data_IF_793373967431
#
_entry.id   IF_793373967431
#
_cell.length_a   1.000
_cell.length_b   1.000
_cell.length_c   1.000
_cell.angle_alpha   90.00
_cell.angle_beta   90.00
_cell.angle_gamma   90.00
#
_symmetry.space_group_name_H-M   'P 1'
#
loop_
_entity.id
_entity.type
_entity.pdbx_description
1 polymer ?
#
# COMPACT_ATOMS: atom_id res chain seq x y z
N UNK A 1 12.21 -52.76 31.71
CA UNK A 1 13.16 -52.04 31.19
C UNK A 1 13.17 -52.43 29.89
N UNK A 2 12.17 -50.77 29.02
CA UNK A 2 12.69 -50.83 27.60
C UNK A 2 12.19 -49.42 27.08
N UNK A 3 13.21 -48.32 27.05
CA UNK A 3 13.60 -47.10 26.65
C UNK A 3 12.72 -46.13 25.67
N UNK A 4 12.09 -45.55 25.19
CA UNK A 4 11.45 -45.33 24.17
C UNK A 4 12.87 -44.06 23.24
N UNK A 5 13.07 -44.18 21.98
CA UNK A 5 13.55 -43.86 21.19
C UNK A 5 13.02 -42.55 20.76
N UNK A 6 13.86 -41.54 20.94
CA UNK A 6 13.50 -39.92 20.51
C UNK A 6 13.20 -39.64 19.07
N UNK A 7 12.32 -39.31 18.52
CA UNK A 7 12.55 -38.64 17.28
C UNK A 7 12.98 -37.53 16.78
N UNK A 8 13.65 -36.95 16.23
CA UNK A 8 14.34 -35.47 16.09
C UNK A 8 13.32 -34.47 15.13
N UNK A 9 13.57 -33.12 15.59
CA UNK A 9 13.33 -32.16 15.14
C UNK A 9 13.38 -31.46 13.81
N UNK A 10 12.03 -31.38 13.16
CA UNK A 10 12.33 -30.86 11.75
C UNK A 10 12.32 -29.37 12.18
N UNK A 11 13.86 -28.88 11.76
CA UNK A 11 14.06 -27.55 11.49
C UNK A 11 15.07 -27.31 10.73
N UNK A 12 15.11 -27.82 9.02
CA UNK A 12 16.39 -27.63 8.30
C UNK A 12 16.13 -27.98 7.48
N UNK A 13 15.42 -27.03 6.27
CA UNK A 13 15.10 -27.43 4.83
C UNK A 13 14.63 -25.79 4.23
N UNK A 14 15.88 -25.02 4.37
CA UNK A 14 15.82 -24.27 2.92
C UNK A 14 17.22 -23.15 3.38
N UNK A 15 18.33 -23.45 2.82
CA UNK A 15 19.56 -22.83 2.90
C UNK A 15 20.31 -22.83 1.87
N UNK A 16 20.46 -22.38 0.80
CA UNK A 16 21.26 -22.52 -0.12
C UNK A 16 20.96 -21.77 -1.82
N UNK A 17 21.22 -20.57 -1.72
CA UNK A 17 20.99 -19.63 -2.66
C UNK A 17 22.24 -18.29 -2.45
N UNK A 18 22.80 -18.18 -3.17
CA UNK A 18 24.33 -17.27 -3.14
C UNK A 18 23.99 -16.00 -3.94
N UNK A 19 24.28 -14.89 -3.23
CA UNK A 19 24.06 -13.33 -3.90
C UNK A 19 25.56 -13.02 -3.98
N UNK A 20 26.46 -12.45 -4.74
CA UNK A 20 27.73 -11.68 -5.10
C UNK A 20 26.72 -9.84 -4.73
N UNK A 21 27.60 -9.47 -4.44
CA UNK A 21 27.53 -7.67 -4.06
C UNK A 21 28.38 -7.08 -5.00
N UNK A 22 27.90 -6.21 -5.63
CA UNK A 22 28.32 -5.40 -6.48
C UNK A 22 28.80 -4.33 -6.31
N UNK A 23 30.16 -3.91 -6.39
CA UNK A 23 31.34 -2.52 -6.27
C UNK A 23 31.06 -1.83 -7.00
N UNK A 24 30.87 -0.43 -7.02
CA UNK A 24 30.72 0.77 -7.82
C UNK A 24 31.45 2.58 -7.13
N UNK A 25 32.17 2.80 -7.46
CA UNK A 25 33.01 3.48 -7.14
C UNK A 25 32.64 5.05 -7.83
N UNK A 26 33.06 6.11 -6.58
CA UNK A 26 32.49 7.31 -6.87
C UNK A 26 33.95 8.25 -6.92
N UNK A 27 33.86 9.64 -7.51
CA UNK A 27 35.05 10.61 -7.70
C UNK A 27 34.68 11.50 -7.09
N UNK A 28 35.39 12.27 -5.89
CA UNK A 28 35.26 13.53 -5.03
C UNK A 28 35.59 14.93 -6.05
N UNK A 29 35.61 16.02 -5.11
CA UNK A 29 35.38 17.33 -5.97
C UNK A 29 36.96 18.16 -5.62
N UNK A 30 36.49 19.29 -6.89
CA UNK A 30 37.80 19.93 -7.29
C UNK A 30 37.46 21.20 -6.96
N UNK A 31 38.40 22.14 -6.75
CA UNK A 31 37.86 23.49 -5.70
C UNK A 31 38.02 24.78 -6.71
N UNK A 32 37.89 25.77 -5.90
CA UNK A 32 37.22 27.73 -5.94
C UNK A 32 38.69 28.17 -6.65
N UNK A 33 38.05 28.93 -7.14
CA UNK A 33 39.27 30.27 -7.39
C UNK A 33 38.14 31.62 -7.71
N UNK A 34 39.21 33.07 -7.31
CA UNK A 34 38.84 33.90 -7.20
C UNK A 34 39.86 35.22 -7.90
N UNK A 35 38.84 36.44 -7.53
CA UNK A 35 39.53 37.53 -7.90
C UNK A 35 39.38 38.76 -8.47
N UNK A 36 38.38 40.00 -7.45
CA UNK A 36 39.68 41.57 -7.58
C UNK A 36 39.05 41.72 -8.87
N UNK A 37 38.62 43.15 -9.53
CA UNK A 37 38.23 44.85 -8.77
C UNK A 37 38.49 45.31 -9.63
N UNK A 38 37.61 46.64 -9.60
CA UNK A 38 37.65 48.23 -9.42
C UNK A 38 38.41 49.00 -11.21
N UNK A 39 37.32 50.47 -11.78
CA UNK A 39 38.01 51.72 -11.84
C UNK A 39 37.21 51.94 -12.51
N UNK A 40 36.34 53.23 -12.89
CA UNK A 40 36.27 54.59 -12.16
C UNK A 40 37.01 55.30 -13.06
N UNK A 41 35.65 55.90 -13.45
CA UNK A 41 35.80 57.54 -14.31
C UNK A 41 34.55 58.11 -14.51
N UNK A 42 34.35 58.90 -14.10
CA UNK A 42 34.43 60.57 -13.50
C UNK A 42 33.70 61.40 -15.02
N UNK A 43 32.57 62.54 -14.40
CA UNK A 43 32.59 64.02 -14.55
C UNK A 43 31.00 64.63 -14.47
N UNK A 44 30.96 65.01 -13.47
CA UNK A 44 29.83 66.10 -13.03
C UNK A 44 29.40 67.32 -14.29
N UNK A 45 28.53 67.82 -14.58
CA UNK A 45 28.36 69.06 -14.82
C UNK A 45 26.74 68.22 -15.68
N UNK A 46 25.82 69.44 -14.85
CA UNK A 46 24.49 69.52 -14.81
C UNK A 46 23.52 70.12 -13.93
N UNK A 47 23.98 70.94 -13.18
CA UNK A 47 23.21 71.67 -11.75
C UNK A 47 22.18 72.73 -12.37
N UNK A 48 21.26 72.32 -13.18
CA UNK A 48 20.38 73.31 -12.92
C UNK A 48 18.19 73.29 -13.86
N UNK A 49 18.43 71.78 -14.37
CA UNK A 49 17.61 71.49 -14.70
C UNK A 49 16.74 70.02 -14.55
N UNK A 50 16.70 69.70 -13.43
CA UNK A 50 16.25 68.68 -12.79
C UNK A 50 14.79 68.64 -11.82
N UNK A 51 14.53 70.14 -11.52
CA UNK A 51 13.16 70.06 -10.61
C UNK A 51 11.89 70.25 -11.74
N UNK A 52 12.25 70.32 -12.75
CA UNK A 52 11.12 70.74 -13.98
C UNK A 52 10.46 69.31 -14.73
N UNK A 53 11.56 68.54 -15.15
CA UNK A 53 11.49 67.47 -15.43
C UNK A 53 10.67 66.08 -14.28
N UNK A 54 11.35 66.31 -13.24
CA UNK A 54 9.86 65.73 -12.30
C UNK A 54 8.94 65.89 -11.99
N UNK A 55 8.15 67.15 -12.14
CA UNK A 55 7.17 67.55 -12.02
C UNK A 55 6.16 67.32 -13.45
N UNK A 56 6.69 67.32 -14.47
CA UNK A 56 6.25 67.00 -16.02
C UNK A 56 5.43 65.86 -16.45
N UNK A 57 6.81 64.41 -15.53
CA UNK A 57 6.71 63.13 -15.57
C UNK A 57 5.46 62.89 -14.61
N UNK A 58 5.25 63.31 -13.46
CA UNK A 58 4.49 62.88 -12.49
C UNK A 58 3.47 63.17 -12.69
N UNK A 59 2.76 64.90 -13.66
CA UNK A 59 1.48 64.55 -14.05
C UNK A 59 1.22 63.86 -15.11
N UNK A 60 2.18 63.36 -16.03
CA UNK A 60 1.84 62.60 -17.47
C UNK A 60 1.26 61.23 -16.80
N UNK A 61 2.09 60.72 -15.68
CA UNK A 61 2.18 59.46 -14.79
C UNK A 61 0.46 59.43 -14.69
N UNK A 62 0.11 60.56 -13.64
CA UNK A 62 -1.19 60.52 -13.22
C UNK A 62 -2.11 60.26 -14.29
N UNK A 63 -2.25 61.13 -15.41
CA UNK A 63 -2.91 61.04 -16.34
C UNK A 63 -3.01 59.76 -17.28
N UNK A 64 -2.19 59.11 -17.65
CA UNK A 64 -1.97 57.95 -17.69
C UNK A 64 -2.18 56.98 -17.59
N UNK A 65 -2.33 56.69 -15.81
CA UNK A 65 -2.78 56.11 -14.66
C UNK A 65 -4.16 56.07 -14.74
N UNK A 66 -4.67 57.18 -14.90
CA UNK A 66 -6.45 57.36 -15.17
C UNK A 66 -7.07 56.55 -16.02
N UNK A 67 -5.97 56.43 -17.53
CA UNK A 67 -6.89 56.30 -18.76
C UNK A 67 -6.67 54.52 -18.79
N UNK A 68 -5.92 54.06 -17.75
CA UNK A 68 -5.36 52.54 -17.43
C UNK A 68 -6.02 51.86 -16.37
N UNK A 69 -7.05 52.46 -15.86
CA UNK A 69 -7.33 51.66 -14.98
C UNK A 69 -8.59 50.85 -15.58
N UNK A 70 -9.04 49.90 -16.07
CA UNK A 70 -9.97 49.16 -16.13
C UNK A 70 -10.74 49.50 -15.49
N UNK A 71 -11.83 50.13 -15.98
CA UNK A 71 -13.14 49.98 -15.11
C UNK A 71 -13.43 48.71 -14.95
N UNK A 72 -13.10 47.78 -14.06
CA UNK A 72 -14.06 46.23 -14.07
C UNK A 72 -15.63 46.89 -13.78
N UNK A 73 -16.24 47.19 -14.61
CA UNK A 73 -17.79 47.41 -13.93
C UNK A 73 -17.62 45.53 -14.20
N UNK A 74 -18.09 45.34 -12.60
CA UNK A 74 -18.36 43.51 -12.32
C UNK A 74 -19.57 43.79 -13.42
N UNK A 75 -19.80 43.07 -14.40
CA UNK A 75 -21.11 42.84 -15.01
C UNK A 75 -21.85 42.21 -13.73
N UNK A 76 -22.54 43.07 -13.23
CA UNK A 76 -23.92 42.15 -12.34
C UNK A 76 -24.71 40.86 -13.24
N UNK A 77 -24.28 40.78 -13.77
CA UNK A 77 -25.47 39.96 -14.92
C UNK A 77 -24.92 38.36 -14.99
N UNK A 78 -23.38 38.40 -14.11
CA UNK A 78 -22.38 37.45 -14.20
C UNK A 78 -22.55 36.94 -12.84
N UNK A 79 -23.55 37.61 -11.90
CA UNK A 79 -23.92 37.09 -10.09
C UNK A 79 -25.13 36.67 -10.64
N UNK A 80 -25.66 36.08 -11.39
CA UNK A 80 -26.98 35.25 -12.06
C UNK A 80 -26.93 34.07 -12.82
N UNK A 81 -25.76 33.72 -12.71
CA UNK A 81 -25.18 32.35 -13.06
C UNK A 81 -25.49 31.74 -11.32
N UNK A 82 -25.80 31.22 -10.97
CA UNK A 82 -26.14 30.39 -9.65
C UNK A 82 -24.61 29.17 -9.91
N UNK A 83 -23.71 29.48 -8.62
CA UNK A 83 -22.54 28.89 -9.26
C UNK A 83 -23.28 27.58 -8.59
N UNK A 84 -23.20 26.21 -9.68
CA UNK A 84 -23.42 24.98 -9.73
C UNK A 84 -22.82 24.76 -7.79
N UNK A 85 -23.95 24.45 -7.07
CA UNK A 85 -23.83 23.70 -5.35
C UNK A 85 -21.94 23.13 -5.62
N UNK A 86 -21.26 23.51 -5.05
CA UNK A 86 -19.85 22.26 -4.50
C UNK A 86 -20.49 21.23 -3.89
N UNK A 87 -20.86 20.16 -4.92
CA UNK A 87 -20.94 18.97 -4.05
C UNK A 87 -19.66 18.80 -3.18
N UNK A 88 -20.25 17.96 -2.17
CA UNK A 88 -19.04 18.29 -0.82
C UNK A 88 -18.39 16.13 -1.47
N UNK A 89 -17.25 16.41 -1.14
CA UNK A 89 -16.54 14.89 -1.42
C UNK A 89 -17.15 13.56 -0.76
N UNK A 90 -17.35 12.91 -1.95
CA UNK A 90 -17.41 11.67 -1.19
C UNK A 90 -16.69 10.30 -1.77
N UNK A 91 -16.34 10.27 0.10
CA UNK A 91 -15.15 8.89 -0.27
C UNK A 91 -15.57 7.71 -0.30
N UNK A 92 -17.18 7.72 -1.17
CA UNK A 92 -17.91 6.62 -1.52
C UNK A 92 -18.43 6.28 -3.01
N UNK A 93 -17.65 7.60 -3.60
CA UNK A 93 -17.48 7.80 -4.96
C UNK A 93 -16.34 7.17 -5.73
N UNK A 94 -16.20 5.80 -6.19
CA UNK A 94 -14.75 5.51 -6.93
C UNK A 94 -14.55 4.41 -5.66
N UNK A 95 -15.33 3.91 -4.48
CA UNK A 95 -15.10 3.29 -3.60
C UNK A 95 -14.92 1.95 -4.69
N UNK A 96 -14.16 0.87 -4.08
CA UNK A 96 -13.69 -0.63 -4.98
C UNK A 96 -15.09 -1.59 -4.02
N UNK A 97 -15.11 -1.80 -3.14
CA UNK A 97 -16.08 -2.79 -2.12
C UNK A 97 -17.05 -1.63 -1.57
N UNK A 98 -18.73 -2.31 -1.88
CA UNK A 98 -18.62 -3.45 -2.02
C UNK A 98 -19.00 -4.23 -3.48
N UNK A 99 -18.83 -3.35 -4.35
CA UNK A 99 -19.32 -2.77 -6.36
C UNK A 99 -18.29 -3.73 -6.58
N UNK A 100 -17.16 -3.99 -5.77
CA UNK A 100 -16.26 -4.66 -7.10
C UNK A 100 -15.66 -5.99 -6.53
N UNK A 101 -15.43 -7.03 -7.15
CA UNK A 101 -14.42 -8.04 -6.45
C UNK A 101 -13.31 -8.13 -6.90
N UNK A 102 -12.13 -7.61 -6.26
CA UNK A 102 -10.43 -7.70 -6.35
C UNK A 102 -9.94 -9.20 -6.81
N UNK A 103 -9.53 -9.76 -8.07
CA UNK A 103 -8.44 -10.32 -7.83
C UNK A 103 -7.31 -10.15 -8.49
N UNK A 104 -5.94 -10.30 -7.67
CA UNK A 104 -4.80 -9.70 -7.76
C UNK A 104 -3.64 -11.19 -7.55
N UNK A 105 -2.48 -9.97 -8.64
CA UNK A 105 -1.51 -11.15 -8.50
C UNK A 105 -0.69 -11.00 -7.53
N UNK A 106 0.19 -11.73 -6.72
CA UNK A 106 0.63 -11.43 -5.80
C UNK A 106 2.41 -11.51 -6.81
N UNK A 107 3.38 -10.87 -5.74
CA UNK A 107 4.61 -10.15 -6.21
C UNK A 107 5.38 -9.53 -5.12
N UNK A 108 7.02 -10.45 -5.21
CA UNK A 108 8.09 -9.09 -4.51
C UNK A 108 9.10 -9.43 -5.65
N UNK A 109 9.22 -8.38 -6.40
CA UNK A 109 10.18 -7.91 -7.84
C UNK A 109 11.75 -8.73 -7.62
N UNK A 110 11.55 -9.60 -8.91
CA UNK A 110 12.43 -10.45 -9.40
C UNK A 110 12.60 -11.97 -8.07
N UNK A 111 11.35 -11.91 -7.68
CA UNK A 111 11.32 -13.19 -7.01
C UNK A 111 10.16 -14.26 -7.54
N UNK A 112 10.58 -14.91 -8.34
CA UNK A 112 9.67 -15.37 -9.35
C UNK A 112 9.00 -16.49 -8.41
N UNK A 113 9.70 -17.44 -8.03
CA UNK A 113 8.87 -18.84 -7.07
C UNK A 113 7.49 -17.97 -5.98
N UNK A 114 7.69 -16.80 -5.87
CA UNK A 114 6.61 -15.92 -4.80
C UNK A 114 5.11 -15.75 -5.29
N UNK A 115 5.42 -15.52 -6.69
CA UNK A 115 3.74 -14.85 -7.41
C UNK A 115 3.96 -14.01 -8.76
N UNK A 116 2.72 -14.61 -9.74
CA UNK A 116 2.89 -13.98 -11.17
C UNK A 116 3.34 -12.90 -11.23
N UNK A 117 3.48 -11.83 -10.35
CA UNK A 117 3.82 -10.33 -10.55
C UNK A 117 5.26 -9.91 -9.86
N UNK A 118 5.99 -11.08 -10.11
CA UNK A 118 6.95 -10.81 -9.53
C UNK A 118 7.97 -9.67 -10.68
N UNK A 119 7.85 -9.80 -12.12
CA UNK A 119 7.98 -9.07 -13.31
C UNK A 119 7.16 -8.55 -13.93
N UNK A 120 6.92 -7.39 -14.03
CA UNK A 120 5.70 -6.85 -14.97
C UNK A 120 5.84 -7.22 -16.78
N UNK A 121 4.90 -7.80 -17.48
CA UNK A 121 4.78 -8.09 -18.29
C UNK A 121 3.61 -8.20 -19.02
N UNK A 122 3.80 -8.18 -20.47
CA UNK A 122 2.14 -8.58 -21.13
C UNK A 122 1.57 -9.66 -20.96
N UNK A 123 2.06 -11.18 -20.96
CA UNK A 123 2.08 -12.11 -20.75
C UNK A 123 1.26 -12.11 -19.31
N UNK A 124 1.70 -11.51 -17.88
CA UNK A 124 1.81 -11.53 -17.15
C UNK A 124 -0.05 -10.67 -16.68
N UNK A 125 0.06 -9.80 -17.36
CA UNK A 125 -1.53 -8.71 -17.29
C UNK A 125 -2.57 -9.59 -18.03
N UNK A 126 -2.08 -10.23 -19.38
CA UNK A 126 -3.01 -11.35 -20.09
C UNK A 126 -3.35 -12.79 -19.16
N UNK A 127 -2.56 -13.15 -18.37
CA UNK A 127 -2.45 -13.77 -17.58
C UNK A 127 -3.69 -13.57 -15.88
N UNK A 128 -3.62 -12.61 -15.60
CA UNK A 128 -4.27 -12.04 -14.75
C UNK A 128 -5.87 -11.14 -15.30
N UNK A 129 -5.75 -11.16 -16.73
CA UNK A 129 -7.13 -10.52 -17.11
C UNK A 129 -8.18 -11.68 -17.71
N UNK A 130 -7.56 -12.83 -17.84
CA UNK A 130 -7.77 -14.21 -17.94
C UNK A 130 -8.63 -14.89 -16.68
N UNK A 131 -7.59 -14.73 -15.82
CA UNK A 131 -8.05 -15.22 -14.25
C UNK A 131 -9.31 -14.55 -13.70
N UNK A 132 -9.26 -13.24 -13.65
CA UNK A 132 -10.61 -12.06 -13.52
C UNK A 132 -11.64 -12.48 -14.27
N UNK A 133 -11.34 -12.62 -15.33
CA UNK A 133 -12.68 -12.91 -16.48
C UNK A 133 -13.89 -14.25 -15.99
N UNK A 134 -12.98 -14.95 -15.60
CA UNK A 134 -13.59 -16.57 -14.94
C UNK A 134 -13.80 -15.91 -13.39
N UNK A 135 -14.05 -14.71 -12.99
CA UNK A 135 -14.70 -14.12 -11.26
C UNK A 135 -15.86 -13.62 -12.19
N UNK A 136 -15.53 -12.86 -12.94
CA UNK A 136 -16.49 -11.71 -13.57
C UNK A 136 -17.78 -12.60 -13.98
N UNK A 137 -17.41 -13.27 -14.79
CA UNK A 137 -18.53 -14.71 -15.19
C UNK A 137 -19.25 -15.49 -14.06
N UNK A 138 -18.78 -15.69 -13.52
CA UNK A 138 -19.23 -16.64 -12.41
C UNK A 138 -19.96 -15.95 -11.47
N UNK A 139 -19.80 -14.60 -10.62
CA UNK A 139 -20.46 -13.71 -10.38
C UNK A 139 -20.29 -12.64 -10.83
N UNK A 140 -21.27 -12.24 -11.54
CA UNK A 140 -21.95 -11.10 -12.47
C UNK A 140 -22.54 -9.65 -11.26
N UNK A 141 -22.73 -10.06 -10.45
CA UNK A 141 -23.23 -9.05 -9.77
C UNK A 141 -22.37 -8.02 -9.17
N UNK A 142 -20.94 -9.09 -8.90
CA UNK A 142 -19.75 -8.09 -8.51
C UNK A 142 -18.87 -7.87 -9.47
N UNK A 143 -18.74 -6.91 -10.82
CA UNK A 143 -17.73 -6.87 -11.74
C UNK A 143 -16.30 -7.30 -11.17
N UNK A 144 -14.91 -7.33 -11.91
CA UNK A 144 -13.69 -7.93 -10.96
C UNK A 144 -12.80 -6.18 -11.78
N UNK A 145 -12.65 -5.78 -10.00
CA UNK A 145 -11.27 -5.16 -10.25
C UNK A 145 -9.96 -5.52 -10.47
N UNK A 146 -9.34 -5.67 -11.21
CA UNK A 146 -7.73 -6.33 -11.16
C UNK A 146 -6.53 -5.66 -10.37
N UNK A 147 -5.66 -6.50 -9.77
CA UNK A 147 -4.73 -5.63 -8.80
C UNK A 147 -3.45 -6.42 -8.98
N UNK A 148 -2.38 -5.49 -8.52
CA UNK A 148 -0.82 -6.31 -7.87
C UNK A 148 -1.08 -6.21 -6.63
N UNK A 149 -0.70 -7.34 -6.12
CA UNK A 149 -0.44 -7.29 -4.75
C UNK A 149 1.08 -7.24 -4.74
N UNK A 150 1.71 -6.14 -4.45
CA UNK A 150 3.58 -5.92 -4.25
C UNK A 150 3.78 -5.94 -2.81
N UNK A 151 4.89 -6.85 -2.47
CA UNK A 151 5.73 -6.43 -1.54
C UNK A 151 6.56 -5.23 -1.56
N UNK A 152 6.34 -4.19 -1.03
CA UNK A 152 6.69 -2.69 -0.91
C UNK A 152 7.75 -2.90 0.28
N UNK A 153 7.53 -3.62 1.39
CA UNK A 153 8.50 -3.77 2.17
C UNK A 153 8.92 -4.97 2.17
N UNK A 154 9.98 -5.83 2.37
CA UNK A 154 10.64 -6.78 2.19
C UNK A 154 10.81 -7.39 3.46
N UNK A 155 10.07 -8.58 4.46
CA UNK A 155 10.79 -9.12 5.39
C UNK A 155 11.81 -9.93 4.94
N UNK A 156 13.22 -9.97 5.82
CA UNK A 156 14.51 -10.44 5.55
C UNK A 156 15.02 -11.18 7.07
N UNK A 157 15.96 -11.81 7.12
CA UNK A 157 16.07 -12.06 8.14
C UNK A 157 18.20 -11.38 8.35
N UNK A 158 18.65 -10.93 7.38
CA UNK A 158 19.19 -9.62 7.36
C UNK A 158 18.43 -8.40 8.14
N UNK A 159 19.30 -7.71 8.95
CA UNK A 159 18.49 -6.83 9.82
C UNK A 159 19.12 -5.44 8.58
N UNK A 160 19.87 -4.93 7.55
CA UNK A 160 19.83 -4.54 6.56
C UNK A 160 20.60 -2.80 7.42
N UNK A 161 20.97 -1.87 6.51
CA UNK A 161 21.23 -0.22 7.25
C UNK A 161 20.38 -0.14 7.85
N UNK A 162 18.84 0.11 8.09
CA UNK A 162 18.20 0.43 9.25
C UNK A 162 17.86 -0.55 10.45
N UNK A 163 18.56 -1.40 10.49
CA UNK A 163 18.58 -2.58 11.18
C UNK A 163 16.73 -2.80 11.66
N UNK A 164 15.86 -2.84 10.66
CA UNK A 164 14.79 -3.77 11.05
C UNK A 164 14.41 -4.81 10.71
N UNK A 165 15.17 -5.21 9.71
CA UNK A 165 14.68 -6.73 9.35
C UNK A 165 13.63 -6.34 8.32
N UNK A 166 13.60 -5.24 7.34
CA UNK A 166 12.70 -5.64 7.09
C UNK A 166 13.58 -4.30 5.82
N UNK A 167 13.32 -4.42 4.10
CA UNK A 167 14.06 -3.57 3.36
C UNK A 167 12.94 -2.98 2.35
N UNK A 168 12.84 -1.88 1.52
CA UNK A 168 11.58 -1.11 1.38
C UNK A 168 12.33 -1.33 -0.46
N UNK A 169 11.35 -1.63 -1.17
CA UNK A 169 11.60 -1.34 -2.80
C UNK A 169 12.56 -0.15 -2.97
N UNK A 170 12.97 0.21 -3.64
CA UNK A 170 13.69 1.00 -4.31
C UNK A 170 12.35 2.35 -5.26
N UNK A 171 12.42 3.81 -4.85
CA UNK A 171 11.25 4.52 -5.34
C UNK A 171 10.63 4.17 -6.60
N UNK A 172 12.21 3.91 -7.68
CA UNK A 172 12.25 3.63 -8.99
C UNK A 172 11.17 2.23 -9.28
N UNK A 173 11.77 1.10 -8.45
CA UNK A 173 10.81 -0.08 -8.44
C UNK A 173 9.41 0.27 -8.33
N UNK A 174 8.60 0.87 -7.37
CA UNK A 174 7.47 1.23 -7.02
C UNK A 174 7.14 2.43 -8.14
N UNK A 175 7.86 3.20 -8.87
CA UNK A 175 7.12 4.08 -9.68
C UNK A 175 6.66 3.18 -10.81
N UNK A 176 7.38 2.17 -11.34
CA UNK A 176 7.36 1.49 -12.45
C UNK A 176 6.16 0.60 -12.28
N UNK A 177 5.84 0.03 -11.05
CA UNK A 177 4.32 -0.82 -10.98
C UNK A 177 3.36 0.01 -10.52
N UNK A 178 3.40 1.52 -10.20
CA UNK A 178 2.37 2.37 -10.14
C UNK A 178 1.62 3.14 -11.70
N UNK A 179 3.26 3.42 -13.18
CA UNK A 179 2.73 3.43 -13.90
C UNK A 179 2.46 2.37 -14.80
N UNK A 180 2.68 0.90 -14.15
CA UNK A 180 1.99 0.11 -15.38
C UNK A 180 0.35 -0.05 -14.93
N UNK A 181 0.20 0.31 -13.50
CA UNK A 181 -1.21 -0.44 -12.74
C UNK A 181 -2.19 0.86 -12.97
N UNK A 182 -1.69 2.01 -13.60
CA UNK A 182 -2.03 3.40 -14.06
C UNK A 182 -2.32 3.12 -15.14
N UNK A 183 -1.55 2.67 -16.11
CA UNK A 183 -1.41 2.19 -17.68
C UNK A 183 -3.06 1.11 -18.15
N UNK A 184 -2.87 0.31 -16.84
CA UNK A 184 -3.61 -0.63 -17.44
C UNK A 184 -4.76 -0.71 -16.47
N UNK A 185 -5.34 0.19 -15.69
CA UNK A 185 -6.59 0.59 -14.80
C UNK A 185 -6.50 -1.04 -14.01
N UNK A 186 -5.25 -1.04 -13.32
CA UNK A 186 -5.66 -1.90 -12.09
C UNK A 186 -5.29 -1.27 -11.11
N UNK A 187 -5.65 -2.09 -9.93
CA UNK A 187 -5.37 -1.78 -8.59
C UNK A 187 -3.32 -1.75 -7.81
N UNK A 188 -3.10 -1.34 -7.19
CA UNK A 188 -1.65 -1.29 -6.78
C UNK A 188 -2.02 -1.93 -5.34
N UNK A 189 -1.98 -2.63 -4.24
CA UNK A 189 -1.44 -2.72 -3.26
C UNK A 189 -0.32 -2.66 -3.00
N UNK A 190 0.58 -1.89 -2.14
CA UNK A 190 1.51 -2.07 -1.30
C UNK A 190 1.40 -2.74 -0.05
N UNK A 191 2.20 -3.97 -0.41
CA UNK A 191 2.20 -4.74 1.03
C UNK A 191 2.99 -4.79 1.78
N UNK A 192 3.26 -4.06 3.14
CA UNK A 192 3.81 -4.15 3.98
C UNK A 192 4.14 -5.09 5.12
N UNK A 193 5.56 -6.11 5.10
CA UNK A 193 6.12 -6.60 6.28
C UNK A 193 7.43 -5.61 7.00
N UNK A 194 6.82 -5.22 7.95
CA UNK A 194 7.31 -4.33 8.90
C UNK A 194 8.51 -4.88 10.03
N UNK A 195 8.98 -5.92 9.53
CA UNK A 195 10.02 -6.46 10.34
C UNK A 195 10.18 -5.68 11.73
N UNK A 196 11.58 -5.57 12.33
CA UNK A 196 11.50 -4.74 13.36
C UNK A 196 11.05 -3.12 13.55
N UNK A 197 10.44 -2.52 12.26
CA UNK A 197 10.30 -1.07 12.22
C UNK A 197 9.55 -0.90 12.71
N UNK A 198 9.11 0.52 13.63
CA UNK A 198 7.82 0.79 14.35
C UNK A 198 6.82 1.33 12.92
N UNK A 199 5.70 0.47 13.34
CA UNK A 199 4.71 0.46 12.49
C UNK A 199 4.10 1.26 11.70
N UNK A 200 4.25 2.69 12.22
CA UNK A 200 4.05 4.56 11.74
C UNK A 200 4.84 4.79 11.25
N UNK A 201 6.49 4.49 11.71
CA UNK A 201 7.20 4.76 10.78
C UNK A 201 7.15 4.36 9.52
N UNK A 202 7.43 2.87 9.24
CA UNK A 202 7.52 2.44 8.07
C UNK A 202 6.05 2.69 6.99
N UNK A 203 4.69 2.66 7.78
CA UNK A 203 3.60 3.71 7.22
C UNK A 203 3.90 4.78 6.52
N UNK A 204 4.29 5.89 7.18
CA UNK A 204 4.34 7.07 6.75
C UNK A 204 5.50 7.19 5.68
N UNK A 205 6.50 6.50 5.25
CA UNK A 205 6.97 6.13 3.85
C UNK A 205 6.24 5.91 3.08
N UNK A 206 5.24 5.15 2.79
CA UNK A 206 4.43 5.01 2.06
C UNK A 206 3.59 5.89 2.10
N UNK A 207 2.98 6.25 2.81
CA UNK A 207 1.93 7.42 3.00
C UNK A 207 1.36 8.56 1.43
N UNK A 208 2.79 8.77 1.06
CA UNK A 208 2.45 9.55 0.06
C UNK A 208 2.04 8.92 -1.26
N UNK A 209 2.16 7.83 -1.58
CA UNK A 209 1.58 6.93 -2.63
C UNK A 209 -0.18 6.81 -2.91
N UNK A 210 -0.75 6.35 -1.32
CA UNK A 210 -2.04 6.50 -0.47
C UNK A 210 -2.48 7.79 -1.18
N UNK A 211 -1.92 8.72 -0.39
CA UNK A 211 -2.36 10.16 -0.51
C UNK A 211 -2.57 10.76 -1.67
N UNK A 212 -2.14 9.91 -3.20
CA UNK A 212 -1.68 10.45 -4.36
C UNK A 212 -2.38 9.86 -5.17
N UNK A 213 -2.25 8.60 -5.20
CA UNK A 213 -3.11 7.69 -5.91
C UNK A 213 -4.08 7.02 -5.98
N UNK A 214 -5.29 7.27 -6.43
CA UNK A 214 -6.51 6.75 -6.21
C UNK A 214 -6.65 5.10 -5.91
N UNK A 215 -6.03 4.66 -7.31
CA UNK A 215 -5.82 3.32 -7.33
C UNK A 215 -4.81 2.02 -6.38
N UNK A 216 -3.76 3.30 -5.67
CA UNK A 216 -2.75 2.71 -4.62
C UNK A 216 -3.68 1.75 -3.24
N UNK A 217 -3.80 1.16 -3.03
CA UNK A 217 -4.23 0.53 -1.63
C UNK A 217 -3.08 -0.35 -0.86
N UNK A 218 -3.15 -0.29 0.22
CA UNK A 218 -2.54 -0.87 1.12
C UNK A 218 -2.96 -2.28 1.61
N UNK A 219 -1.84 -3.12 2.24
CA UNK A 219 -1.93 -4.75 2.34
C UNK A 219 -0.79 -4.49 3.71
N UNK A 220 -1.03 -5.53 4.71
CA UNK A 220 -0.03 -5.64 5.32
C UNK A 220 0.07 -7.07 6.28
N UNK A 221 1.37 -7.42 6.08
CA UNK A 221 2.12 -9.23 6.93
C UNK A 221 1.80 -9.06 8.03
N UNK A 222 0.87 -9.38 8.87
CA UNK A 222 1.45 -9.35 10.47
C UNK A 222 2.39 -10.93 11.21
N UNK A 223 2.32 -11.27 10.40
CA UNK A 223 3.62 -12.63 10.57
C UNK A 223 5.11 -11.75 10.21
N UNK A 224 5.37 -11.39 10.20
CA UNK A 224 6.24 -10.82 10.00
C UNK A 224 6.33 -9.14 10.53
N UNK A 225 5.53 -8.44 11.03
CA UNK A 225 5.56 -7.32 12.20
C UNK A 225 5.99 -7.45 13.93
N UNK A 226 7.18 -7.27 14.37
CA UNK A 226 7.67 -7.13 15.51
C UNK A 226 7.91 -6.02 16.20
N UNK A 227 6.84 -5.71 16.25
CA UNK A 227 6.64 -3.61 16.94
C UNK A 227 7.77 -4.02 18.79
N UNK A 228 7.63 -5.25 19.23
CA UNK A 228 8.29 -5.64 20.60
C UNK A 228 9.95 -6.36 20.15
N UNK A 229 10.27 -6.02 18.99
CA UNK A 229 11.84 -6.64 18.78
C UNK A 229 11.79 -7.88 19.43
N UNK A 230 10.94 -8.63 19.25
CA UNK A 230 11.37 -10.18 20.13
C UNK A 230 11.57 -11.31 18.92
N UNK A 231 11.68 -11.03 18.11
CA UNK A 231 11.79 -12.32 16.81
C UNK A 231 12.78 -11.33 15.49
N UNK A 232 13.42 -12.53 14.34
CA UNK A 232 13.55 -12.10 13.21
C UNK A 232 12.68 -12.76 12.21
N UNK A 233 12.22 -12.03 11.21
CA UNK A 233 11.63 -12.70 9.87
C UNK A 233 12.30 -13.95 9.52
N UNK A 234 11.43 -14.72 9.03
CA UNK A 234 12.06 -16.05 8.56
C UNK A 234 12.56 -17.03 9.85
N UNK A 235 12.83 -16.86 10.75
CA UNK A 235 13.13 -17.29 11.63
C UNK A 235 11.83 -17.39 12.82
N UNK A 236 11.25 -16.42 13.24
CA UNK A 236 10.41 -16.46 14.46
C UNK A 236 9.31 -15.83 13.66
N UNK A 237 7.90 -16.37 13.84
CA UNK A 237 6.46 -15.78 13.20
C UNK A 237 6.27 -14.85 14.56
N UNK A 238 5.52 -13.16 14.04
CA UNK A 238 4.76 -12.71 15.51
C UNK A 238 3.56 -12.97 15.80
N UNK A 239 3.23 -11.87 16.71
CA UNK A 239 2.31 -11.49 17.62
C UNK A 239 2.04 -10.34 17.68
N UNK A 240 0.79 -10.15 16.64
CA UNK A 240 0.56 -8.26 16.35
C UNK A 240 -0.58 -8.20 17.77
N UNK A 241 -0.88 -6.98 18.04
CA UNK A 241 -2.07 -6.86 19.01
C UNK A 241 -3.13 -5.70 17.70
N UNK A 242 -4.17 -5.53 18.00
CA UNK A 242 -4.80 -4.20 18.00
C UNK A 242 -4.42 -2.64 18.33
N UNK A 243 -3.83 -2.67 19.10
CA UNK A 243 -2.60 -1.52 19.56
C UNK A 243 -1.69 -0.88 18.16
N UNK A 244 -1.01 -2.03 17.59
CA UNK A 244 -0.18 -1.71 16.61
C UNK A 244 -0.96 -1.72 15.31
N UNK A 245 -2.13 -2.15 14.81
CA UNK A 245 -2.71 -2.26 13.90
C UNK A 245 -3.83 -1.10 13.73
N UNK A 246 -4.45 -0.42 14.66
CA UNK A 246 -5.52 0.40 14.91
C UNK A 246 -5.02 1.81 13.83
N UNK A 247 -3.95 1.91 14.71
CA UNK A 247 -3.25 3.50 14.04
C UNK A 247 -3.04 3.47 12.82
N UNK A 248 -3.17 2.44 12.17
CA UNK A 248 -2.81 2.15 10.53
C UNK A 248 -4.50 2.42 9.92
N UNK A 249 -5.27 1.83 10.36
CA UNK A 249 -6.79 1.87 10.21
C UNK A 249 -7.10 3.15 10.53
N UNK A 250 -7.24 3.76 11.25
CA UNK A 250 -7.06 5.27 11.82
C UNK A 250 -6.52 6.20 10.73
N UNK A 251 -5.82 5.87 10.33
CA UNK A 251 -4.26 6.85 9.61
C UNK A 251 -5.41 6.27 8.08
N UNK A 252 -5.71 5.27 7.30
CA UNK A 252 -6.31 5.00 6.29
C UNK A 252 -8.14 5.63 5.95
N UNK A 253 -8.31 5.45 7.74
CA UNK A 253 -10.06 6.38 7.34
C UNK A 253 -9.56 8.08 7.23
N UNK A 254 -8.65 8.52 7.53
CA UNK A 254 -8.70 10.08 7.60
C UNK A 254 -8.14 9.93 5.86
N UNK A 255 -7.54 9.64 5.51
CA UNK A 255 -6.72 9.98 4.19
C UNK A 255 -8.17 10.67 2.65
N UNK A 256 -9.55 9.49 2.75
CA UNK A 256 -9.95 10.24 1.55
C UNK A 256 -10.74 11.63 1.70
N UNK A 257 -11.25 11.86 2.84
CA UNK A 257 -11.46 13.28 3.20
C UNK A 257 -10.85 14.53 3.11
N UNK A 258 -9.02 14.42 3.11
CA UNK A 258 -7.98 14.95 3.46
C UNK A 258 -7.55 15.09 1.80
N UNK A 259 -7.80 14.04 1.39
CA UNK A 259 -7.08 14.23 0.45
C UNK A 259 -7.28 13.77 -1.31
N UNK A 260 -8.83 14.02 -1.12
CA UNK A 260 -10.22 13.66 -2.08
C UNK A 260 -9.57 12.34 -2.74
N UNK A 261 -9.34 11.63 -1.90
CA UNK A 261 -9.14 10.03 -2.64
C UNK A 261 -10.42 9.71 -1.82
N UNK A 262 -10.55 8.31 -2.87
CA UNK A 262 -11.72 7.31 -2.65
C UNK A 262 -11.21 6.37 -1.46
N UNK A 263 -12.10 5.74 -0.69
CA UNK A 263 -11.91 5.15 0.34
C UNK A 263 -11.31 4.08 -0.49
N UNK A 264 -10.39 3.70 0.75
CA UNK A 264 -8.86 2.97 0.82
C UNK A 264 -9.33 1.15 1.00
N UNK A 265 -8.72 0.50 0.82
CA UNK A 265 -8.90 -0.61 1.29
C UNK A 265 -7.52 -1.16 1.96
N UNK A 266 -7.97 -1.89 3.30
CA UNK A 266 -6.58 -2.07 3.88
C UNK A 266 -6.53 -4.12 4.17
N UNK A 267 -5.94 -4.36 3.23
CA UNK A 267 -6.16 -5.87 3.29
C UNK A 267 -5.24 -6.05 4.70
N UNK A 268 -5.85 -6.87 5.51
CA UNK A 268 -4.96 -7.73 6.75
C UNK A 268 -4.28 -9.22 5.94
N UNK A 269 -3.56 -9.75 5.77
CA UNK A 269 -3.12 -11.04 5.52
C UNK A 269 -2.92 -11.77 6.81
N UNK A 270 -3.84 -13.24 6.88
CA UNK A 270 -3.78 -13.79 8.03
C UNK A 270 -3.64 -15.33 7.97
N UNK A 271 -2.73 -15.48 8.41
CA UNK A 271 -1.53 -17.05 8.14
C UNK A 271 -1.83 -17.76 9.50
N UNK A 272 -2.35 -17.35 10.99
CA UNK A 272 -2.47 -18.31 12.23
C UNK A 272 -4.47 -18.03 13.01
N UNK A 273 -4.38 -18.20 13.67
CA UNK A 273 -5.63 -17.88 14.48
C UNK A 273 -5.46 -16.58 15.18
N UNK A 274 -6.12 -16.19 15.82
CA UNK A 274 -6.07 -15.47 17.03
C UNK A 274 -5.98 -15.94 18.29
N UNK A 275 -5.64 -14.98 19.44
CA UNK A 275 -5.77 -15.28 20.98
C UNK A 275 -6.87 -14.90 21.12
N UNK A 276 -7.87 -14.55 21.23
CA UNK A 276 -9.12 -14.21 21.58
C UNK A 276 -9.27 -16.02 22.34
N UNK A 277 -9.74 -15.52 23.39
CA UNK A 277 -10.19 -16.99 23.99
C UNK A 277 -8.56 -17.76 24.59
N UNK A 278 -7.83 -17.88 24.06
CA UNK A 278 -6.33 -18.45 24.55
C UNK A 278 -6.25 -18.29 26.38
N UNK A 279 -5.37 -18.94 26.74
CA UNK A 279 -5.16 -18.56 27.90
C UNK A 279 -4.28 -17.34 28.19
N UNK A 280 -2.89 -18.03 26.80
CA UNK A 280 -2.17 -16.47 26.87
C UNK A 280 -1.90 -16.20 25.47
N UNK A 281 -2.89 -14.93 25.06
CA UNK A 281 -3.53 -14.43 23.71
C UNK A 281 -1.82 -14.23 23.51
N UNK A 282 -0.81 -13.96 23.85
CA UNK A 282 0.51 -13.68 23.31
C UNK A 282 1.45 -14.68 22.92
N UNK A 283 0.90 -15.33 22.91
CA UNK A 283 2.02 -16.87 22.62
C UNK A 283 1.75 -16.71 20.90
N UNK A 284 2.89 -16.15 20.39
CA UNK A 284 3.16 -16.16 19.01
C UNK A 284 3.36 -17.65 18.18
N UNK A 285 3.70 -18.71 18.66
CA UNK A 285 3.93 -20.31 18.35
C UNK A 285 1.94 -20.31 17.98
N UNK A 286 1.41 -19.65 18.54
CA UNK A 286 -0.54 -20.46 17.90
C UNK A 286 -1.31 -19.05 17.86
N UNK A 287 -1.15 -18.03 18.11
CA UNK A 287 -1.63 -16.60 18.10
C UNK A 287 -1.06 -15.34 16.89
N UNK A 288 -1.37 -15.12 16.01
CA UNK A 288 -0.86 -13.88 14.93
C UNK A 288 -1.43 -12.83 15.78
N UNK A 289 -2.66 -12.50 15.88
CA UNK A 289 -3.05 -11.67 16.88
C UNK A 289 -3.68 -12.06 17.72
N UNK A 290 -2.90 -10.89 18.91
CA UNK A 290 -3.71 -11.58 20.41
C UNK A 290 -5.00 -10.89 20.72
N UNK A 291 -5.27 -9.95 20.22
CA UNK A 291 -6.78 -9.66 20.29
C UNK A 291 -7.10 -9.29 19.37
N UNK A 292 -7.78 -9.92 17.84
CA UNK A 292 -8.10 -9.63 17.09
C UNK A 292 -9.47 -8.64 17.31
N UNK A 293 -10.22 -9.18 18.20
CA UNK A 293 -11.58 -8.42 18.89
C UNK A 293 -11.44 -7.06 19.00
N UNK A 294 -10.33 -6.59 19.36
CA UNK A 294 -10.28 -5.34 19.63
C UNK A 294 -9.72 -4.49 18.20
N UNK A 295 -9.71 -5.01 16.82
CA UNK A 295 -9.35 -4.04 15.66
C UNK A 295 -10.14 -3.16 15.93
N UNK A 296 -10.01 -2.11 14.96
CA UNK A 296 -10.97 -0.41 15.43
C UNK A 296 -11.88 -0.85 13.95
N UNK A 297 -13.60 -1.04 13.96
CA UNK A 297 -14.23 -0.36 12.90
C UNK A 297 -14.15 0.81 12.54
N UNK A 298 -13.89 0.81 11.34
CA UNK A 298 -14.42 2.54 10.57
C UNK A 298 -15.21 2.23 9.41
N UNK A 299 -16.01 3.36 9.10
CA UNK A 299 -16.70 2.80 7.88
C UNK A 299 -16.11 3.25 6.73
N UNK A 300 -14.97 4.13 7.21
CA UNK A 300 -14.54 5.15 6.02
C UNK A 300 -13.11 4.45 5.56
N UNK A 301 -12.58 3.20 5.77
CA UNK A 301 -11.54 2.01 5.63
C UNK A 301 -12.32 0.72 5.13
N UNK A 302 -12.44 0.27 4.13
CA UNK A 302 -12.43 -1.20 3.80
C UNK A 302 -11.76 -2.39 4.49
N UNK A 303 -11.53 -2.48 5.48
CA UNK A 303 -10.99 -3.98 6.11
C UNK A 303 -11.37 -4.81 5.75
N UNK A 304 -10.31 -5.76 5.18
CA UNK A 304 -10.47 -7.27 4.67
C UNK A 304 -9.44 -8.40 5.75
N UNK A 305 -10.14 -8.80 6.29
CA UNK A 305 -9.50 -10.12 6.91
C UNK A 305 -9.13 -11.50 5.58
N UNK A 306 -7.77 -11.52 5.24
CA UNK A 306 -7.14 -12.23 4.12
C UNK A 306 -6.84 -13.32 4.71
N UNK A 307 -7.52 -14.83 4.00
CA UNK A 307 -6.87 -16.13 4.63
C UNK A 307 -5.47 -16.21 3.34
N UNK A 308 -4.35 -16.03 4.17
CA UNK A 308 -2.83 -16.13 3.87
C UNK A 308 -2.70 -17.69 2.97
N UNK A 309 -2.73 -18.82 3.84
CA UNK A 309 -2.75 -19.62 4.53
C UNK A 309 -2.09 -20.43 2.79
N UNK A 310 -0.54 -21.39 3.17
CA UNK A 310 -0.43 -21.96 2.15
C UNK A 310 -0.72 -23.52 1.97
N UNK A 311 -1.03 -24.38 0.95
CA UNK A 311 -1.47 -25.48 0.80
C UNK A 311 -0.33 -26.62 0.03
N UNK A 312 -0.86 -27.14 -1.13
CA UNK A 312 0.04 -28.07 -1.90
C UNK A 312 0.06 -29.76 -1.01
N UNK A 313 -0.74 -29.98 -0.39
CA UNK A 313 -0.28 -31.37 0.30
C UNK A 313 -1.74 -32.22 0.69
N UNK A 314 -2.36 -33.32 0.78
CA UNK A 314 -3.48 -33.74 0.93
C UNK A 314 -4.26 -33.61 2.15
N UNK A 315 -5.44 -32.83 1.98
CA UNK A 315 -5.80 -32.14 2.76
C UNK A 315 -6.01 -30.36 3.08
N UNK A 316 -5.43 -29.87 1.83
CA UNK A 316 -5.34 -28.33 2.50
C UNK A 316 -6.32 -27.52 2.17
N UNK A 317 -7.01 -28.75 0.92
CA UNK A 317 -8.40 -27.12 0.50
C UNK A 317 -9.24 -27.21 1.94
N UNK A 318 -9.60 -28.30 2.65
CA UNK A 318 -10.36 -28.82 3.84
C UNK A 318 -9.64 -27.58 4.59
N UNK A 319 -8.69 -27.45 4.87
CA UNK A 319 -7.95 -27.03 5.75
C UNK A 319 -8.14 -25.18 5.65
N UNK A 320 -7.68 -24.92 4.38
CA UNK A 320 -8.07 -23.46 3.70
C UNK A 320 -9.95 -22.78 4.02
N UNK A 321 -10.56 -23.86 3.75
CA UNK A 321 -12.27 -24.17 3.92
C UNK A 321 -12.17 -23.50 5.29
N UNK A 322 -11.95 -24.37 6.06
CA UNK A 322 -11.99 -24.25 7.71
C UNK A 322 -11.47 -23.22 8.19
N UNK A 323 -10.21 -22.74 7.78
CA UNK A 323 -9.67 -21.07 8.09
C UNK A 323 -10.59 -20.27 7.44
N UNK A 324 -10.96 -20.50 6.34
CA UNK A 324 -11.52 -19.24 6.10
C UNK A 324 -13.39 -19.13 6.60
N UNK A 325 -13.50 -20.27 7.31
CA UNK A 325 -14.69 -20.46 7.95
C UNK A 325 -14.64 -19.90 9.67
N UNK A 326 -13.45 -20.00 10.35
CA UNK A 326 -12.90 -19.74 11.26
C UNK A 326 -12.81 -18.52 11.19
N UNK A 327 -12.00 -17.68 10.54
CA UNK A 327 -10.85 -16.27 10.63
C UNK A 327 -11.72 -14.78 9.78
N UNK A 328 -12.79 -15.67 9.01
CA UNK A 328 -13.49 -14.66 8.14
C UNK A 328 -15.04 -14.85 8.76
N UNK A 329 -15.78 -16.19 8.47
CA UNK A 329 -16.72 -16.08 8.48
C UNK A 329 -17.32 -16.31 10.22
N UNK A 330 -17.27 -16.83 11.05
CA UNK A 330 -17.35 -16.75 12.23
C UNK A 330 -16.77 -15.82 13.24
N UNK A 331 -15.55 -15.10 12.70
CA UNK A 331 -14.84 -14.00 13.34
C UNK A 331 -15.46 -12.73 13.17
N UNK A 332 -16.50 -12.36 11.81
CA UNK A 332 -17.07 -11.32 11.33
C UNK A 332 -18.25 -11.11 12.37
N UNK A 333 -18.53 -12.22 12.51
CA UNK A 333 -20.25 -12.44 13.36
C UNK A 333 -19.96 -12.16 14.78
N UNK A 334 -18.78 -12.94 15.45
CA UNK A 334 -18.41 -12.45 16.56
C UNK A 334 -17.72 -11.45 17.21
N UNK A 335 -16.86 -10.20 16.27
CA UNK A 335 -16.20 -9.21 16.44
C UNK A 335 -17.19 -8.21 15.93
N UNK A 336 -17.69 -8.56 15.03
CA UNK A 336 -18.08 -7.01 13.99
C UNK A 336 -17.77 -5.97 13.91
N UNK A 337 -16.49 -6.32 13.50
CA UNK A 337 -15.21 -5.42 13.05
C UNK A 337 -14.51 -5.09 11.76
N UNK A 338 -15.11 -6.08 11.20
CA UNK A 338 -14.91 -5.72 9.41
C UNK A 338 -16.03 -6.46 8.36
N UNK A 339 -15.65 -5.96 7.37
CA UNK A 339 -17.03 -6.37 6.77
C UNK A 339 -16.96 -7.36 5.54
N UNK A 340 -15.43 -7.39 5.26
CA UNK A 340 -15.09 -8.85 4.11
C UNK A 340 -13.93 -9.34 3.84
N UNK A 341 -14.39 -10.85 3.52
CA UNK A 341 -13.04 -11.70 3.72
C UNK A 341 -12.36 -11.63 2.28
N UNK A 342 -10.95 -12.17 2.25
CA UNK A 342 -10.50 -12.30 1.55
C UNK A 342 -9.84 -14.05 1.42
N UNK A 343 -9.11 -14.39 0.38
CA UNK A 343 -8.47 -15.16 -0.24
C UNK A 343 -7.37 -15.88 -0.94
N UNK A 344 -6.21 -16.71 -0.21
CA UNK A 344 -4.87 -16.75 -1.51
C UNK A 344 -4.95 -17.82 -1.92
N UNK A 345 -4.22 -18.08 -3.21
CA UNK A 345 -4.15 -19.59 -4.07
C UNK A 345 -2.94 -19.13 -4.36
N UNK A 346 -2.29 -20.55 -4.89
CA UNK A 346 -0.77 -20.66 -4.67
C UNK A 346 -0.69 -21.52 -6.17
N UNK A 347 -0.18 -20.79 -7.52
CA UNK A 347 -0.28 -21.53 -8.79
C UNK A 347 0.24 -23.10 -9.20
N UNK A 348 1.28 -22.84 -8.53
CA UNK A 348 2.61 -23.93 -8.35
C UNK A 348 2.40 -24.94 -6.72
N UNK A 349 2.68 -24.00 -5.75
CA UNK A 349 2.58 -24.66 -4.63
C UNK A 349 1.70 -25.66 -4.79
N UNK A 350 0.23 -25.12 -4.77
CA UNK A 350 -1.13 -26.04 -4.58
C UNK A 350 -1.11 -26.71 -5.83
N UNK A 351 -0.17 -26.84 -6.92
CA UNK A 351 -0.97 -26.98 -8.41
C UNK A 351 -1.27 -28.31 -9.06
N UNK A 352 -1.35 -29.47 -7.16
CA UNK A 352 -2.20 -30.27 -7.44
C UNK A 352 -3.90 -30.46 -7.01
N UNK A 353 -4.15 -29.77 -5.94
CA UNK A 353 -5.19 -29.15 -5.00
C UNK A 353 -5.51 -27.50 -5.21
N UNK A 354 -4.96 -27.22 -6.28
CA UNK A 354 -5.44 -25.71 -6.31
C UNK A 354 -7.32 -25.83 -6.68
N UNK A 355 -8.11 -24.74 -5.57
CA UNK A 355 -9.41 -24.91 -5.46
C UNK A 355 -9.58 -23.67 -7.22
N UNK A 356 -10.68 -23.91 -7.42
CA UNK A 356 -11.27 -23.54 -8.55
C UNK A 356 -12.22 -22.18 -8.39
N UNK A 357 -12.40 -21.44 -9.22
CA UNK A 357 -12.83 -19.91 -8.48
C UNK A 357 -13.92 -20.57 -8.25
N UNK A 358 -14.72 -21.47 -8.73
CA UNK A 358 -16.48 -21.40 -8.16
C UNK A 358 -16.12 -22.24 -6.86
N UNK A 359 -15.31 -22.90 -6.35
CA UNK A 359 -15.28 -23.25 -4.91
C UNK A 359 -14.95 -22.58 -4.15
N UNK A 360 -14.00 -21.57 -4.31
CA UNK A 360 -13.59 -19.94 -3.72
C UNK A 360 -15.20 -19.33 -3.68
N UNK A 361 -15.34 -18.86 -4.85
CA UNK A 361 -17.08 -18.30 -4.32
C UNK A 361 -17.70 -18.89 -3.37
N UNK A 362 -18.23 -20.40 -3.66
CA UNK A 362 -18.41 -21.05 -3.00
C UNK A 362 -18.22 -20.91 -1.04
N UNK A 363 -17.07 -20.51 -0.66
CA UNK A 363 -17.02 -19.85 0.49
C UNK A 363 -18.12 -18.92 1.24
N UNK A 364 -18.13 -18.70 2.30
CA UNK A 364 -19.74 -18.39 3.32
C UNK A 364 -18.63 -16.93 3.93
N UNK A 365 -18.86 -15.56 3.72
CA UNK A 365 -19.43 -15.32 2.76
C UNK A 365 -18.41 -15.48 1.38
N UNK A 366 -18.88 -15.08 0.09
CA UNK A 366 -17.98 -15.23 -1.09
C UNK A 366 -16.89 -14.23 -0.43
N UNK A 367 -15.29 -14.62 -0.93
CA UNK A 367 -14.33 -13.49 -0.81
C UNK A 367 -14.16 -12.71 -1.95
N UNK A 368 -13.86 -11.15 -1.41
CA UNK A 368 -14.19 -9.86 -1.63
C UNK A 368 -12.77 -9.60 -2.35
N UNK A 369 -11.29 -9.76 -2.08
CA UNK A 369 -10.33 -9.87 -2.73
C UNK A 369 -10.00 -11.57 -2.18
N UNK A 370 -9.25 -11.67 -4.12
CA UNK A 370 -8.68 -12.78 -3.85
C UNK A 370 -7.16 -12.33 -4.92
N UNK A 371 -6.32 -12.98 -4.06
CA UNK A 371 -5.33 -12.96 -4.41
C UNK A 371 -4.59 -14.32 -5.06
N UNK A 372 -3.35 -14.45 -5.66
CA UNK A 372 -2.64 -15.83 -6.69
C UNK A 372 -1.10 -15.64 -6.63
N UNK A 373 -0.75 -16.33 -5.66
CA UNK A 373 0.93 -16.61 -5.41
C UNK A 373 1.14 -17.17 -6.27
N UNK A 374 2.51 -18.13 -6.54
CA UNK A 374 2.76 -18.78 -6.94
C UNK A 374 3.31 -20.37 -6.16
#
# INVERSE_FOLDING_TARGET
MMTPTRRPNRGEALSKIPTRPLEGTLPGPGPRGSRKTSVLVGLFFGLLLLPLLVAGTALAWQLVARQQRPSVLLNEERLGERAEPIQPFDPNQGAILPHYRVVAFYGIPGAPATGPAYQLSAQMLARLQAQGAVYARLDPTHPVKLAIDLVASVPDRYPGPEQTYSHRLDPTTIAAYIRFCQQHNLLLFLDLSFGQAPVMQELHFFLPYLEHYSFVELAIDPEWMFPRHNGIPGINLSNVRASDLNPVIETLAALPMQYHVPRKILVIHQYRGDGDGLKNPYDASVAEFADKRNLLYDPRVDVVIHVDSVGGYRGDQQDKIRQYRMWVEEDMQKYHNFRYGGFKLFYHIEARTLMTPAQVLALQPPPMVISYGN
#
